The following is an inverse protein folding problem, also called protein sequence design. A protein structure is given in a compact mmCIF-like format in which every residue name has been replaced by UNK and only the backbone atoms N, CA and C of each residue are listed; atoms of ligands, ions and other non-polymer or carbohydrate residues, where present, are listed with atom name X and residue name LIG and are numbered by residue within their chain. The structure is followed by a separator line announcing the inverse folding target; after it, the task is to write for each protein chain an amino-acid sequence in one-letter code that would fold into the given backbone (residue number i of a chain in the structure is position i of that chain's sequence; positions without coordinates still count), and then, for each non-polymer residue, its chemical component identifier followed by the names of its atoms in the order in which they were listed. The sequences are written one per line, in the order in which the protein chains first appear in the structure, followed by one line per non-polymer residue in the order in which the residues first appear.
data_IF_220730006281
#
_entry.id   IF_220730006281
#
_cell.length_a   1.000
_cell.length_b   1.000
_cell.length_c   1.000
_cell.angle_alpha   90.00
_cell.angle_beta   90.00
_cell.angle_gamma   90.00
#
_symmetry.space_group_name_H-M   'P 1'
#
loop_
_entity.id
_entity.type
_entity.pdbx_description
1 polymer ?
#
# COMPACT_ATOMS: atom_id res chain seq x y z
N UNK A 1 14.54 38.19 -9.93
CA UNK A 1 15.20 36.77 -10.39
C UNK A 1 13.58 35.80 -10.18
N UNK A 2 12.18 35.76 -10.96
CA UNK A 2 11.83 35.23 -11.04
C UNK A 2 11.74 33.81 -11.45
N UNK A 3 11.87 32.83 -10.29
CA UNK A 3 11.81 31.42 -11.03
C UNK A 3 10.61 31.01 -11.78
N UNK A 4 10.33 29.58 -12.12
CA UNK A 4 9.44 29.53 -12.68
C UNK A 4 9.79 27.94 -13.58
N UNK A 5 8.72 27.34 -14.51
CA UNK A 5 8.54 26.71 -15.57
C UNK A 5 8.44 27.49 -16.89
N UNK A 6 9.42 27.37 -17.81
CA UNK A 6 9.50 27.79 -19.21
C UNK A 6 9.19 26.68 -20.49
N UNK A 7 8.46 27.14 -20.84
CA UNK A 7 8.72 26.21 -22.70
C UNK A 7 8.54 27.00 -23.13
N UNK A 8 9.82 26.85 -24.52
CA UNK A 8 9.99 27.36 -25.49
C UNK A 8 9.62 26.47 -26.98
N UNK A 9 8.74 27.19 -28.01
CA UNK A 9 7.71 26.55 -28.85
C UNK A 9 8.78 26.79 -30.28
N UNK A 10 9.84 27.14 -30.23
CA UNK A 10 10.73 27.28 -31.13
C UNK A 10 10.57 28.55 -31.54
N UNK A 11 9.82 29.53 -31.52
CA UNK A 11 9.67 31.16 -31.82
C UNK A 11 9.57 32.12 -30.41
N UNK A 12 8.77 31.28 -29.40
CA UNK A 12 8.81 32.29 -27.86
C UNK A 12 8.74 31.56 -26.71
N UNK A 13 9.14 31.90 -26.11
CA UNK A 13 9.06 31.20 -24.17
C UNK A 13 7.60 31.91 -23.71
N UNK A 14 6.87 30.41 -23.29
CA UNK A 14 5.87 30.95 -22.65
C UNK A 14 6.24 30.44 -21.21
N UNK A 15 6.03 31.50 -20.33
CA UNK A 15 6.24 31.13 -18.67
C UNK A 15 5.14 30.51 -18.09
N UNK A 16 5.17 29.62 -17.07
CA UNK A 16 4.41 29.31 -16.52
C UNK A 16 5.32 29.20 -14.77
N UNK A 17 4.53 30.34 -14.34
CA UNK A 17 5.22 30.99 -13.21
C UNK A 17 4.12 31.67 -12.32
N UNK A 18 4.42 32.02 -10.98
CA UNK A 18 4.36 32.82 -9.85
C UNK A 18 2.97 33.97 -10.05
N UNK A 19 2.40 34.04 -10.66
CA UNK A 19 1.09 34.58 -10.55
C UNK A 19 -0.30 33.58 -10.50
N UNK A 20 0.03 32.60 -10.42
CA UNK A 20 -1.23 31.55 -9.80
C UNK A 20 -1.07 31.22 -8.48
N UNK A 21 -2.08 30.98 -8.09
CA UNK A 21 -2.36 30.47 -6.85
C UNK A 21 -1.73 29.60 -5.83
N UNK A 22 -0.64 28.88 -6.90
CA UNK A 22 0.53 28.64 -6.68
C UNK A 22 1.88 28.96 -7.28
N UNK A 23 2.96 29.75 -6.59
CA UNK A 23 3.60 29.66 -7.07
C UNK A 23 4.83 29.05 -6.99
N UNK A 24 5.71 28.63 -7.91
CA UNK A 24 6.81 27.56 -8.33
C UNK A 24 8.17 28.44 -8.37
N UNK A 25 8.89 27.95 -7.43
CA UNK A 25 9.94 29.14 -7.40
C UNK A 25 11.20 28.31 -8.15
N UNK A 26 11.18 27.02 -8.18
CA UNK A 26 11.97 26.22 -9.30
C UNK A 26 11.28 24.72 -9.23
N UNK A 27 11.67 24.49 -10.30
CA UNK A 27 11.78 22.89 -10.54
C UNK A 27 13.01 21.92 -10.37
N UNK A 28 13.02 21.09 -9.94
CA UNK A 28 14.14 19.68 -9.49
C UNK A 28 14.01 18.83 -10.32
N UNK A 29 12.41 18.56 -10.80
CA UNK A 29 12.97 17.38 -11.58
C UNK A 29 11.62 17.33 -12.64
N UNK A 30 11.55 16.98 -14.11
CA UNK A 30 10.25 16.85 -14.94
C UNK A 30 10.22 15.94 -15.38
N UNK A 31 8.92 15.21 -16.19
CA UNK A 31 9.18 14.16 -17.04
C UNK A 31 7.37 14.04 -17.77
N UNK A 32 7.45 13.78 -18.61
CA UNK A 32 6.64 14.16 -19.79
C UNK A 32 5.36 12.92 -19.72
N UNK A 33 3.99 12.71 -19.63
CA UNK A 33 3.49 11.63 -19.95
C UNK A 33 2.81 11.30 -21.45
N UNK A 34 2.19 10.14 -21.66
CA UNK A 34 1.45 9.90 -22.81
C UNK A 34 0.64 10.32 -23.38
N UNK A 35 -0.12 11.71 -22.44
CA UNK A 35 -1.03 12.25 -22.97
C UNK A 35 -0.38 13.77 -23.08
N UNK A 36 0.88 13.58 -23.22
CA UNK A 36 1.67 15.53 -23.36
C UNK A 36 1.51 15.89 -22.04
N UNK A 37 1.03 15.52 -20.74
CA UNK A 37 1.00 16.58 -19.42
C UNK A 37 2.39 16.27 -19.24
N UNK A 38 3.21 17.66 -18.44
CA UNK A 38 4.17 17.68 -18.13
C UNK A 38 4.34 17.46 -16.30
N UNK A 39 4.80 16.15 -15.55
CA UNK A 39 4.70 16.35 -14.46
C UNK A 39 6.03 16.73 -14.37
N UNK A 40 6.00 17.68 -13.18
CA UNK A 40 7.26 18.17 -12.22
C UNK A 40 7.40 18.26 -10.70
N UNK A 41 8.28 18.39 -10.17
CA UNK A 41 8.43 18.57 -9.06
C UNK A 41 9.39 19.88 -8.06
N UNK A 42 8.79 20.58 -7.68
CA UNK A 42 9.36 22.01 -7.24
C UNK A 42 10.45 22.05 -6.10
N UNK A 43 11.21 22.66 -5.57
CA UNK A 43 12.41 22.79 -4.92
C UNK A 43 11.13 23.03 -3.14
N UNK A 44 10.07 22.86 -3.45
CA UNK A 44 9.42 23.01 -2.18
C UNK A 44 8.78 21.59 -1.76
N UNK A 45 9.32 20.33 -3.12
CA UNK A 45 8.51 19.56 -2.52
C UNK A 45 7.08 19.26 -2.92
N UNK A 46 6.57 19.92 -3.68
CA UNK A 46 5.53 20.12 -4.08
C UNK A 46 5.25 18.96 -5.82
N UNK A 47 4.49 18.74 -5.99
CA UNK A 47 4.09 17.70 -7.49
C UNK A 47 3.43 18.71 -7.96
N UNK A 48 3.52 18.69 -9.30
CA UNK A 48 2.96 19.32 -10.17
C UNK A 48 2.17 18.82 -11.47
N UNK A 49 1.15 18.90 -11.93
CA UNK A 49 1.14 18.42 -13.57
C UNK A 49 0.11 19.91 -14.22
N UNK A 50 1.22 19.91 -15.07
CA UNK A 50 0.85 20.83 -16.22
C UNK A 50 0.10 20.52 -17.65
N UNK A 51 -1.28 20.64 -17.88
CA UNK A 51 -1.68 19.95 -18.91
C UNK A 51 -2.64 21.40 -20.01
N UNK A 52 -1.78 21.26 -21.17
CA UNK A 52 -1.84 22.42 -21.70
C UNK A 52 -1.12 23.76 -21.17
N UNK A 53 -2.32 24.72 -20.99
CA UNK A 53 -1.90 26.30 -20.43
C UNK A 53 -2.35 26.05 -18.85
N UNK A 54 -2.65 25.33 -18.35
CA UNK A 54 -3.32 24.80 -17.04
C UNK A 54 -2.62 24.10 -15.97
N UNK A 55 -1.80 24.50 -15.00
CA UNK A 55 -1.05 24.21 -13.45
C UNK A 55 -1.49 24.21 -12.82
N UNK A 56 -1.44 22.81 -12.18
CA UNK A 56 -2.31 21.97 -10.96
C UNK A 56 -1.26 21.56 -10.06
N UNK A 57 -1.45 21.94 -8.80
CA UNK A 57 -0.90 21.28 -8.23
C UNK A 57 -1.50 19.74 -7.73
N UNK A 58 -0.53 18.95 -7.14
CA UNK A 58 -1.20 17.32 -7.20
C UNK A 58 -1.37 17.20 -5.34
N UNK A 59 -2.36 16.83 -4.97
CA UNK A 59 -2.98 17.01 -3.26
C UNK A 59 -3.49 15.52 -3.23
N UNK A 60 -3.06 15.31 -2.09
CA UNK A 60 -3.77 13.70 -1.65
C UNK A 60 -3.01 12.68 -2.04
N UNK A 61 -1.64 12.53 -2.48
CA UNK A 61 -1.23 11.32 -2.64
C UNK A 61 -0.98 10.77 -1.16
N UNK A 62 -1.72 9.78 -1.06
CA UNK A 62 -0.87 8.86 0.12
C UNK A 62 -0.20 8.12 0.46
N UNK A 63 0.95 9.01 1.74
CA UNK A 63 2.36 8.65 1.65
C UNK A 63 3.44 9.32 1.35
N UNK A 64 3.21 10.28 0.18
CA UNK A 64 3.99 11.04 -0.51
C UNK A 64 3.84 12.77 0.00
N UNK A 65 2.63 13.05 0.38
CA UNK A 65 2.46 14.03 1.52
C UNK A 65 3.33 14.89 2.57
N UNK A 66 4.09 15.61 2.67
CA UNK A 66 4.73 15.85 3.65
C UNK A 66 6.82 15.40 3.39
N UNK A 67 6.92 14.53 2.74
CA UNK A 67 8.16 13.81 2.16
C UNK A 67 8.78 14.78 1.46
N UNK A 68 10.25 14.91 1.34
CA UNK A 68 10.83 15.43 0.37
C UNK A 68 10.86 14.45 -1.28
N UNK A 69 10.66 15.32 -2.47
CA UNK A 69 10.45 14.76 -3.23
C UNK A 69 11.75 14.69 -4.75
N UNK A 70 12.53 14.09 -4.57
CA UNK A 70 13.55 14.30 -5.45
C UNK A 70 13.51 13.92 -6.72
N UNK A 71 12.63 13.33 -7.27
CA UNK A 71 12.47 13.17 -8.71
C UNK A 71 11.16 12.38 -9.01
N UNK A 72 10.90 12.86 -10.35
CA UNK A 72 10.00 11.89 -10.88
C UNK A 72 10.12 11.90 -12.58
N UNK A 73 9.19 10.74 -12.76
CA UNK A 73 9.61 9.75 -14.17
C UNK A 73 8.04 9.21 -14.51
N UNK A 74 7.87 9.46 -15.77
CA UNK A 74 6.14 8.31 -16.15
C UNK A 74 6.72 7.55 -17.14
N UNK A 75 6.27 6.21 -16.71
CA UNK A 75 5.86 4.85 -17.36
C UNK A 75 4.71 3.82 -17.38
N UNK A 76 4.49 3.83 -18.27
CA UNK A 76 2.80 2.93 -18.49
C UNK A 76 1.81 3.74 -17.89
N UNK A 77 1.60 4.52 -17.72
CA UNK A 77 0.21 5.53 -16.81
C UNK A 77 0.50 5.58 -15.56
N UNK A 78 1.89 5.25 -15.06
CA UNK A 78 2.06 5.73 -13.88
C UNK A 78 3.16 6.56 -13.44
N UNK A 79 3.20 7.24 -12.22
CA UNK A 79 4.21 8.33 -11.81
C UNK A 79 5.10 7.94 -10.97
N UNK A 80 6.41 7.49 -11.21
CA UNK A 80 7.69 7.11 -10.17
C UNK A 80 8.09 8.17 -9.74
N UNK A 81 8.57 8.64 -8.37
CA UNK A 81 8.58 9.44 -7.29
C UNK A 81 9.84 8.98 -6.62
N UNK A 82 11.21 9.31 -6.45
CA UNK A 82 11.93 9.60 -5.82
C UNK A 82 11.70 9.87 -4.44
N UNK A 83 11.70 9.73 -3.27
CA UNK A 83 11.62 10.16 -1.93
C UNK A 83 12.79 9.91 -0.99
N UNK A 84 12.63 10.90 0.01
CA UNK A 84 13.37 10.43 1.21
C UNK A 84 13.49 8.62 1.83
N UNK A 85 12.05 8.23 1.64
CA UNK A 85 11.56 6.93 1.46
C UNK A 85 11.88 5.89 0.81
N UNK A 86 12.67 5.67 0.00
CA UNK A 86 12.44 4.86 -1.50
C UNK A 86 12.04 5.41 -3.03
N UNK A 87 11.15 4.44 -3.31
CA UNK A 87 10.66 4.95 -4.51
C UNK A 87 8.86 4.55 -3.95
N UNK A 88 8.25 5.62 -4.67
CA UNK A 88 6.44 5.48 -5.13
C UNK A 88 5.95 5.84 -6.26
N UNK A 89 5.23 4.47 -6.27
CA UNK A 89 4.66 4.31 -7.52
C UNK A 89 3.08 4.81 -7.41
N UNK A 90 2.22 5.70 -8.38
CA UNK A 90 1.24 6.58 -8.43
C UNK A 90 0.67 6.35 -9.39
N UNK A 91 -0.66 5.35 -9.33
CA UNK A 91 -1.45 4.88 -11.10
C UNK A 91 -2.25 6.15 -11.47
N UNK A 92 -2.63 6.66 -12.35
CA UNK A 92 -2.69 8.27 -12.98
C UNK A 92 -4.36 7.79 -12.97
N UNK A 93 -4.95 6.72 -12.97
CA UNK A 93 -6.16 6.39 -13.71
C UNK A 93 -7.18 6.59 -12.46
N UNK A 94 -6.52 6.40 -10.95
CA UNK A 94 -6.86 6.54 -9.67
C UNK A 94 -6.19 6.82 -8.54
N UNK A 95 -5.15 7.43 -8.61
CA UNK A 95 -4.43 8.28 -7.74
C UNK A 95 -3.90 7.06 -7.30
N UNK A 96 -4.02 5.71 -6.84
CA UNK A 96 -3.59 4.66 -5.96
C UNK A 96 -2.01 4.64 -5.88
N UNK A 97 -1.38 4.65 -4.68
CA UNK A 97 0.20 4.54 -4.49
C UNK A 97 0.54 3.36 -3.76
N UNK A 98 1.67 3.14 -4.61
CA UNK A 98 2.30 2.15 -4.10
C UNK A 98 3.80 2.44 -3.25
N UNK A 99 4.25 1.96 -2.24
CA UNK A 99 5.80 2.22 -1.92
C UNK A 99 6.56 1.17 -1.63
N UNK A 100 7.88 1.81 -2.20
CA UNK A 100 8.98 0.44 -2.46
C UNK A 100 9.92 1.21 -1.56
N UNK A 101 10.23 0.84 -0.27
CA UNK A 101 11.69 1.32 -0.08
C UNK A 101 11.85 -0.03 1.16
N UNK A 102 12.55 0.82 2.48
CA UNK A 102 12.90 -0.35 3.17
C UNK A 102 11.75 -1.13 4.37
N UNK A 103 10.97 0.45 4.37
CA UNK A 103 9.72 -0.49 5.60
C UNK A 103 8.97 -1.10 4.53
N UNK A 104 8.78 -1.07 3.59
CA UNK A 104 8.07 -1.96 2.85
C UNK A 104 8.72 -3.14 1.93
N UNK A 105 9.83 -3.81 2.60
CA UNK A 105 10.45 -5.13 2.23
C UNK A 105 11.25 -4.80 0.88
N UNK A 106 11.32 -4.03 0.82
CA UNK A 106 12.68 -3.51 -0.26
C UNK A 106 13.54 -3.14 -0.46
N UNK A 107 14.76 -3.13 0.04
CA UNK A 107 16.27 -2.45 -0.08
C UNK A 107 16.41 -1.65 -0.90
N UNK A 108 15.15 -0.59 -0.72
CA UNK A 108 15.33 0.64 -1.77
C UNK A 108 15.51 1.64 -0.78
N UNK A 109 16.77 2.61 -1.13
CA UNK A 109 17.34 3.60 0.41
C UNK A 109 16.64 4.88 -0.18
N UNK A 110 16.79 6.34 0.32
CA UNK A 110 16.69 7.55 0.15
C UNK A 110 16.96 7.83 -1.27
N UNK A 111 16.08 8.44 -2.43
CA UNK A 111 16.92 8.89 -3.99
C UNK A 111 17.43 9.58 -4.03
N UNK A 112 17.79 10.05 -4.47
CA UNK A 112 18.86 11.05 -5.11
C UNK A 112 18.41 12.57 -5.84
N UNK A 113 18.17 13.20 -5.76
CA UNK A 113 17.77 14.76 -6.70
C UNK A 113 17.98 14.66 -8.32
N UNK A 114 16.90 14.47 -8.78
CA UNK A 114 16.74 14.27 -10.35
C UNK A 114 17.75 13.13 -10.77
N UNK A 115 18.02 12.36 -9.79
CA UNK A 115 18.61 11.05 -10.35
C UNK A 115 17.56 9.44 -11.10
N UNK A 116 17.06 10.37 -12.22
CA UNK A 116 15.99 9.15 -12.71
C UNK A 116 16.00 8.97 -14.09
N UNK A 117 16.16 7.83 -15.08
CA UNK A 117 16.32 7.99 -16.00
C UNK A 117 15.60 6.50 -16.34
N UNK A 118 14.43 6.60 -17.66
CA UNK A 118 14.09 5.79 -18.55
C UNK A 118 14.92 5.14 -19.39
N UNK A 119 15.21 3.90 -19.63
CA UNK A 119 16.19 3.19 -21.04
C UNK A 119 15.26 2.71 -22.08
N UNK A 120 16.09 2.58 -23.64
CA UNK A 120 15.26 2.03 -24.51
C UNK A 120 14.89 0.99 -24.32
N UNK A 121 14.43 0.44 -23.25
CA UNK A 121 13.95 -0.90 -23.36
C UNK A 121 12.43 -1.11 -22.14
N UNK A 122 12.27 0.55 -22.01
CA UNK A 122 11.46 0.65 -20.87
C UNK A 122 11.57 0.65 -19.23
N UNK A 123 12.79 0.18 -18.86
CA UNK A 123 13.55 0.11 -17.41
C UNK A 123 13.69 0.86 -16.97
N UNK A 124 13.60 1.53 -15.42
CA UNK A 124 13.60 2.84 -14.94
C UNK A 124 14.46 2.72 -13.94
N UNK A 125 15.30 3.67 -13.78
CA UNK A 125 16.50 3.51 -13.01
C UNK A 125 16.87 4.74 -12.35
N UNK A 126 16.83 4.80 -11.00
CA UNK A 126 16.40 5.37 -9.63
C UNK A 126 18.15 5.54 -9.20
N UNK A 127 18.96 6.62 -9.21
CA UNK A 127 20.19 6.69 -8.33
C UNK A 127 19.30 7.11 -6.71
N UNK A 128 20.30 6.30 -6.01
CA UNK A 128 19.90 6.89 -4.31
C UNK A 128 21.06 6.73 -3.65
N UNK A 129 20.98 7.07 -2.05
CA UNK A 129 22.84 6.98 -1.55
C UNK A 129 23.25 5.87 -1.21
N UNK A 130 22.72 4.92 -1.70
CA UNK A 130 23.34 3.07 -1.66
C UNK A 130 23.71 2.82 -2.70
N UNK A 131 23.55 3.59 -4.08
CA UNK A 131 23.49 2.76 -5.18
C UNK A 131 22.42 3.19 -5.97
N UNK A 132 22.11 2.38 -7.10
CA UNK A 132 21.45 2.28 -8.24
C UNK A 132 20.32 1.40 -8.27
N UNK A 133 19.19 1.84 -8.50
CA UNK A 133 18.07 0.82 -8.05
C UNK A 133 17.71 0.44 -9.75
N UNK A 134 17.57 -0.63 -10.23
CA UNK A 134 16.55 -0.69 -11.58
C UNK A 134 15.34 -1.34 -11.34
N UNK A 135 14.39 -1.24 -11.79
CA UNK A 135 12.79 -1.18 -11.87
C UNK A 135 12.72 -1.85 -12.94
N UNK A 136 11.94 -3.15 -12.99
CA UNK A 136 11.25 -3.59 -14.21
C UNK A 136 9.74 -3.69 -14.44
N UNK A 137 9.63 -2.62 -15.05
CA UNK A 137 7.74 -2.21 -14.64
C UNK A 137 6.96 -3.09 -15.31
N UNK A 138 7.18 -3.89 -16.37
CA UNK A 138 6.27 -4.70 -17.55
C UNK A 138 6.73 -6.24 -16.57
N UNK A 139 7.27 -6.31 -15.82
CA UNK A 139 8.19 -7.63 -14.70
C UNK A 139 7.54 -7.43 -13.63
N UNK A 140 7.30 -6.32 -13.36
CA UNK A 140 6.54 -6.71 -12.03
C UNK A 140 4.95 -7.76 -11.94
N UNK A 141 5.20 -8.54 -11.36
CA UNK A 141 4.32 -9.55 -10.80
C UNK A 141 3.27 -8.45 -10.20
N UNK A 142 1.94 -8.46 -10.72
CA UNK A 142 0.71 -8.39 -10.10
C UNK A 142 1.16 -8.91 -8.65
N UNK A 143 1.46 -7.64 -7.68
CA UNK A 143 1.40 -8.04 -6.83
C UNK A 143 0.20 -9.04 -5.93
N UNK A 144 0.84 -10.05 -5.37
CA UNK A 144 -0.05 -11.49 -5.22
C UNK A 144 -1.16 -10.86 -4.95
N UNK A 145 -2.43 -11.45 -5.01
CA UNK A 145 -3.75 -11.26 -4.52
C UNK A 145 -3.61 -11.12 -3.27
N UNK A 146 -4.02 -10.88 -1.93
CA UNK A 146 -3.87 -11.40 -0.57
C UNK A 146 -4.23 -12.45 -0.70
N UNK A 147 -3.22 -13.44 0.21
CA UNK A 147 -3.24 -14.74 0.01
C UNK A 147 -4.64 -14.62 1.31
N UNK A 148 -5.59 -15.92 1.00
CA UNK A 148 -6.29 -16.36 1.82
C UNK A 148 -5.79 -16.81 3.20
N UNK A 149 -5.89 -16.51 4.56
CA UNK A 149 -4.75 -16.81 5.91
C UNK A 149 -5.26 -17.98 6.46
N UNK A 150 -4.22 -18.19 7.11
CA UNK A 150 -4.23 -19.84 7.70
C UNK A 150 -4.56 -19.72 9.13
N UNK A 151 -5.56 -20.56 9.16
CA UNK A 151 -5.99 -20.67 10.83
C UNK A 151 -5.06 -21.51 11.32
N UNK A 152 -4.09 -20.71 12.11
CA UNK A 152 -2.95 -21.81 11.89
C UNK A 152 -2.94 -22.55 13.30
N UNK A 153 -4.02 -22.22 14.40
CA UNK A 153 -4.03 -22.75 15.96
C UNK A 153 -5.55 -22.23 16.57
N UNK A 154 -6.00 -23.16 17.14
CA UNK A 154 -7.25 -22.79 17.93
C UNK A 154 -6.43 -23.29 19.76
N UNK A 155 -7.05 -22.30 20.92
CA UNK A 155 -6.70 -23.14 21.90
C UNK A 155 -8.15 -22.58 22.80
N UNK A 156 -7.78 -23.28 23.77
CA UNK A 156 -9.04 -23.66 24.46
C UNK A 156 -8.58 -23.03 26.16
N UNK A 157 -8.98 -22.19 26.44
CA UNK A 157 -8.14 -21.36 27.90
C UNK A 157 -6.89 -20.97 27.58
N UNK A 158 -6.74 -20.62 26.57
CA UNK A 158 -5.13 -20.18 26.48
C UNK A 158 -4.29 -21.33 26.33
N UNK A 159 -4.96 -22.41 25.91
CA UNK A 159 -4.13 -23.82 26.30
C UNK A 159 -4.11 -24.63 25.03
N UNK A 160 -3.16 -25.81 24.71
CA UNK A 160 -3.16 -26.17 23.24
C UNK A 160 -4.15 -27.79 23.78
N UNK A 161 -5.32 -27.39 23.36
CA UNK A 161 -6.38 -28.66 23.74
C UNK A 161 -6.32 -29.36 22.30
N UNK A 162 -6.75 -30.40 22.44
CA UNK A 162 -7.56 -31.13 21.46
C UNK A 162 -8.38 -31.04 21.22
N UNK A 163 -8.92 -30.18 19.92
CA UNK A 163 -10.39 -30.22 19.50
C UNK A 163 -10.35 -31.36 18.42
N UNK A 164 -11.85 -32.04 19.08
CA UNK A 164 -12.38 -33.04 18.24
C UNK A 164 -12.65 -32.77 16.62
N UNK A 165 -12.45 -33.89 15.86
CA UNK A 165 -12.56 -33.91 14.53
C UNK A 165 -13.93 -33.27 14.28
N UNK A 166 -15.05 -33.68 15.17
CA UNK A 166 -16.53 -33.06 14.62
C UNK A 166 -16.38 -31.84 15.30
N UNK A 167 -15.08 -31.00 15.69
CA UNK A 167 -15.36 -29.65 16.22
C UNK A 167 -16.71 -29.61 17.35
N UNK A 168 -16.96 -30.29 18.29
CA UNK A 168 -17.71 -30.34 19.02
C UNK A 168 -17.02 -30.18 20.23
N UNK A 169 -17.46 -29.34 21.28
CA UNK A 169 -16.57 -28.64 22.72
C UNK A 169 -17.88 -28.58 23.53
N UNK A 170 -17.27 -29.16 24.97
CA UNK A 170 -18.30 -29.24 26.16
C UNK A 170 -18.79 -27.66 26.18
N UNK A 171 -19.82 -27.03 26.93
CA UNK A 171 -19.84 -26.20 27.78
C UNK A 171 -19.02 -25.37 28.37
N UNK A 172 -18.30 -26.05 28.69
CA UNK A 172 -17.19 -25.78 29.87
C UNK A 172 -16.13 -25.36 28.85
N UNK A 173 -16.16 -25.53 27.92
CA UNK A 173 -14.99 -25.00 27.22
C UNK A 173 -15.39 -23.96 26.01
N UNK A 174 -15.70 -22.41 26.55
CA UNK A 174 -16.56 -21.44 25.76
C UNK A 174 -15.14 -20.39 26.39
N UNK A 175 -13.96 -20.43 26.18
CA UNK A 175 -12.91 -19.60 26.27
C UNK A 175 -11.86 -19.89 25.07
N UNK A 176 -11.83 -19.19 23.85
CA UNK A 176 -11.35 -19.87 22.81
C UNK A 176 -10.87 -18.79 21.90
N UNK A 177 -9.23 -19.36 21.46
CA UNK A 177 -8.57 -18.31 21.07
C UNK A 177 -7.69 -18.49 19.17
N UNK A 178 -8.48 -18.09 18.45
CA UNK A 178 -8.13 -18.65 17.14
C UNK A 178 -6.71 -17.52 17.23
N UNK A 179 -5.41 -18.39 16.46
CA UNK A 179 -4.61 -17.87 15.84
C UNK A 179 -4.63 -17.70 14.27
N UNK A 180 -4.18 -17.08 13.51
CA UNK A 180 -4.67 -16.77 12.16
C UNK A 180 -2.79 -15.94 11.55
N UNK A 181 -2.73 -16.04 10.56
CA UNK A 181 -1.48 -15.74 9.74
C UNK A 181 -1.79 -15.38 8.25
N UNK A 182 -1.11 -14.52 7.27
CA UNK A 182 -1.47 -14.68 6.22
C UNK A 182 0.63 -14.45 6.09
N UNK A 183 0.72 -14.93 4.46
CA UNK A 183 2.09 -15.16 3.91
C UNK A 183 2.34 -13.68 3.09
N UNK A 184 2.87 -13.06 3.39
CA UNK A 184 2.85 -11.96 3.06
C UNK A 184 4.64 -11.39 2.65
N UNK A 185 5.62 -12.08 1.57
CA UNK A 185 6.58 -12.27 1.62
C UNK A 185 7.30 -11.12 1.36
N UNK A 186 6.45 -9.52 0.98
CA UNK A 186 7.04 -8.46 1.00
C UNK A 186 7.36 -7.33 1.40
N UNK A 187 5.95 -7.45 3.04
CA UNK A 187 5.91 -6.53 3.75
C UNK A 187 4.94 -7.37 4.66
N UNK A 188 6.00 -8.24 5.56
CA UNK A 188 4.69 -8.96 6.80
C UNK A 188 4.31 -8.02 7.64
N UNK A 189 5.12 -7.13 7.81
CA UNK A 189 4.37 -6.57 9.21
C UNK A 189 3.35 -4.92 8.93
N UNK A 190 3.14 -4.98 7.30
CA UNK A 190 1.88 -4.53 6.95
C UNK A 190 0.74 -5.36 6.47
N UNK A 191 0.58 -6.63 6.56
CA UNK A 191 -0.81 -7.49 7.07
C UNK A 191 -1.64 -6.79 7.95
N UNK A 192 -2.41 -6.80 7.46
CA UNK A 192 -3.98 -6.41 8.95
C UNK A 192 -5.21 -7.26 8.32
N UNK A 193 -5.32 -7.63 9.49
CA UNK A 193 -6.93 -8.73 9.67
C UNK A 193 -7.93 -8.21 9.65
N UNK A 194 -9.07 -8.28 9.36
CA UNK A 194 -10.32 -8.23 10.14
C UNK A 194 -10.80 -9.84 10.53
N UNK A 195 -11.46 -10.14 11.31
CA UNK A 195 -12.47 -11.44 12.05
C UNK A 195 -13.71 -10.82 12.28
N UNK A 196 -14.63 -11.68 11.91
CA UNK A 196 -15.73 -12.06 12.40
C UNK A 196 -16.56 -13.72 13.04
N UNK A 197 -16.75 -13.65 13.70
CA UNK A 197 -17.21 -14.82 14.63
C UNK A 197 -18.85 -15.25 14.59
N UNK A 198 -19.68 -15.39 13.34
CA UNK A 198 -20.80 -15.71 13.46
C UNK A 198 -21.70 -16.70 14.68
N UNK A 199 -22.67 -16.16 14.72
CA UNK A 199 -23.56 -16.39 16.00
C UNK A 199 -22.72 -15.75 17.42
N UNK A 200 -22.12 -14.75 17.18
CA UNK A 200 -21.54 -13.68 18.26
C UNK A 200 -21.71 -12.46 17.87
N UNK A 201 -21.08 -12.24 17.03
CA UNK A 201 -20.26 -10.39 16.50
C UNK A 201 -21.60 -9.89 15.39
N UNK A 202 -21.64 -9.14 15.24
CA UNK A 202 -22.80 -8.07 14.65
C UNK A 202 -22.57 -8.20 13.50
N UNK A 203 -20.95 -7.67 13.74
CA UNK A 203 -20.23 -6.70 11.86
C UNK A 203 -18.96 -7.76 12.40
N UNK A 204 -18.18 -7.41 10.84
CA UNK A 204 -16.52 -7.41 10.93
C UNK A 204 -16.08 -6.75 12.17
N UNK A 205 -14.99 -7.17 12.52
CA UNK A 205 -13.96 -6.27 13.83
C UNK A 205 -13.09 -5.05 12.57
N UNK A 206 -12.85 -4.11 12.86
CA UNK A 206 -12.19 -3.18 13.14
C UNK A 206 -10.85 -3.63 12.22
N UNK A 207 -9.76 -3.29 11.30
CA UNK A 207 -8.54 -3.40 11.03
C UNK A 207 -7.77 -3.58 12.32
N UNK A 208 -7.16 -4.61 12.29
CA UNK A 208 -6.33 -5.13 13.38
C UNK A 208 -5.05 -5.26 12.96
N UNK A 209 -3.51 -5.10 13.73
CA UNK A 209 -2.07 -5.95 12.96
C UNK A 209 -1.99 -7.43 14.03
N UNK A 210 -2.75 -7.56 15.04
CA UNK A 210 -2.80 -8.83 15.92
C UNK A 210 -3.19 -10.15 14.97
N UNK A 211 -2.04 -11.05 14.95
CA UNK A 211 -2.80 -12.53 14.57
C UNK A 211 -3.00 -13.19 15.41
N UNK A 212 -4.08 -12.73 16.39
CA UNK A 212 -4.75 -13.96 17.35
C UNK A 212 -6.05 -12.80 18.18
N UNK A 213 -6.92 -13.48 18.74
CA UNK A 213 -7.82 -12.77 18.71
C UNK A 213 -8.71 -13.81 20.02
N UNK A 214 -9.37 -13.28 21.14
CA UNK A 214 -10.11 -14.32 21.99
C UNK A 214 -11.45 -13.87 22.16
N UNK A 215 -12.54 -15.28 22.19
CA UNK A 215 -13.59 -15.26 22.37
C UNK A 215 -14.20 -15.27 23.84
N UNK A 216 -14.27 -14.93 24.76
CA UNK A 216 -14.94 -15.29 26.06
C UNK A 216 -16.22 -15.74 26.27
N UNK A 217 -16.57 -16.39 27.23
CA UNK A 217 -18.18 -16.95 27.68
C UNK A 217 -18.85 -16.93 26.36
N UNK A 218 -18.55 -17.60 25.44
CA UNK A 218 -19.75 -18.03 24.29
C UNK A 218 -20.56 -19.18 25.17
N UNK A 219 -21.70 -19.00 24.22
CA UNK A 219 -23.05 -19.48 24.85
C UNK A 219 -23.11 -20.78 24.24
N UNK A 220 -23.57 -21.87 24.57
CA UNK A 220 -23.78 -22.64 23.71
C UNK A 220 -24.97 -22.00 22.58
N UNK A 221 -24.22 -23.13 21.49
CA UNK A 221 -24.58 -23.11 19.85
C UNK A 221 -23.62 -23.01 19.00
N UNK A 222 -23.84 -23.05 17.66
CA UNK A 222 -23.29 -22.68 16.80
C UNK A 222 -22.59 -21.66 16.46
N UNK A 223 -21.07 -22.15 15.77
CA UNK A 223 -20.33 -20.62 15.57
C UNK A 223 -19.47 -21.20 14.21
N UNK A 224 -19.41 -19.48 13.69
CA UNK A 224 -18.13 -19.80 12.61
C UNK A 224 -17.47 -18.76 12.30
N UNK A 225 -16.13 -19.05 12.83
CA UNK A 225 -15.18 -17.97 12.98
C UNK A 225 -14.83 -17.69 11.57
N UNK A 226 -14.49 -16.72 10.86
CA UNK A 226 -13.93 -16.23 9.53
C UNK A 226 -12.81 -14.58 10.15
N UNK A 227 -12.45 -15.07 9.28
CA UNK A 227 -10.87 -14.15 9.22
C UNK A 227 -10.21 -13.67 7.79
N UNK A 228 -9.99 -12.55 6.87
CA UNK A 228 -9.35 -12.51 6.17
C UNK A 228 -8.15 -11.64 6.23
N UNK A 229 -7.52 -11.40 5.28
CA UNK A 229 -6.03 -10.26 5.43
C UNK A 229 -5.71 -9.48 3.78
N UNK A 230 -5.21 -8.49 4.75
CA UNK A 230 -4.92 -7.92 3.50
C UNK A 230 -3.22 -8.29 3.10
N UNK A 231 -2.83 -7.42 1.47
CA UNK A 231 -1.41 -7.44 1.48
C UNK A 231 -1.04 -6.60 1.66
N UNK A 232 0.35 -5.76 1.52
CA UNK A 232 0.87 -4.98 1.51
C UNK A 232 0.12 -3.57 0.80
N UNK A 233 -0.30 -3.60 -0.06
CA UNK A 233 -1.09 -2.43 -0.65
C UNK A 233 -2.80 -2.12 0.05
N UNK A 234 -2.86 -3.29 0.97
CA UNK A 234 -4.36 -2.68 1.02
C UNK A 234 -5.22 -3.41 0.76
N UNK A 235 -4.66 -4.23 0.02
CA UNK A 235 -6.19 -5.48 -1.23
C UNK A 235 -6.49 -6.44 -0.11
N UNK A 236 -7.83 -6.82 0.14
CA UNK A 236 -8.03 -7.74 1.28
C UNK A 236 -8.43 -9.01 0.17
N UNK A 237 -8.48 -10.33 0.78
CA UNK A 237 -8.45 -11.00 -0.03
C UNK A 237 -10.33 -11.60 -0.06
N UNK A 238 -10.91 -12.20 -0.99
CA UNK A 238 -12.61 -12.06 -1.02
C UNK A 238 -12.56 -13.15 -0.67
N UNK A 239 -12.31 -14.34 -0.08
CA UNK A 239 -12.64 -15.81 0.41
C UNK A 239 -12.27 -15.56 1.93
N UNK A 240 -13.17 -16.13 2.69
CA UNK A 240 -12.62 -15.74 4.19
C UNK A 240 -11.91 -17.16 4.72
N UNK A 241 -10.71 -17.32 5.71
CA UNK A 241 -10.43 -18.73 5.88
C UNK A 241 -10.97 -18.94 6.94
N UNK A 242 -12.15 -20.04 7.18
CA UNK A 242 -13.42 -20.36 8.27
C UNK A 242 -12.92 -21.70 9.18
N UNK A 243 -13.77 -21.37 10.65
CA UNK A 243 -13.69 -22.66 11.11
C UNK A 243 -14.93 -22.17 12.06
N UNK A 244 -15.56 -23.82 12.18
CA UNK A 244 -16.91 -24.16 11.94
C UNK A 244 -16.67 -25.01 13.67
N UNK A 245 -17.18 -24.55 14.22
CA UNK A 245 -17.58 -25.24 15.67
C UNK A 245 -18.88 -25.30 16.78
N UNK A 246 -19.17 -26.36 17.89
CA UNK A 246 -20.26 -25.70 17.79
C UNK A 246 -20.25 -26.14 19.97
N UNK A 247 -20.50 -25.37 20.68
CA UNK A 247 -20.75 -25.49 21.95
C UNK A 247 -22.05 -26.74 22.26
N UNK A 248 -21.83 -26.89 22.88
CA UNK A 248 -22.46 -27.83 23.33
C UNK A 248 -23.44 -27.36 24.73
N UNK A 249 -24.58 -27.83 24.88
CA UNK A 249 -25.10 -27.06 25.91
C UNK A 249 -25.15 -28.27 27.56
N UNK A 250 -25.12 -27.53 28.73
CA UNK A 250 -25.21 -28.42 29.95
C UNK A 250 -26.07 -29.45 29.84
N UNK A 251 -25.59 -30.73 30.68
CA UNK A 251 -26.76 -31.78 30.47
C UNK A 251 -27.44 -31.24 32.05
#
# INVERSE_FOLDING_TARGET
ENGGVMCYDGQKFNIYSTETRYPITSAVSISEDNQGRMWFVSSDDQLFCLNDSNMTLVHGLRGIDGKTIYSVTVHNNCLWIGTTNGLCQVFLDNLKTTHLGMRHGYPIFEANENATLRDSEGNLWFGTIKGVVKILPNKQKSIADAHIPDISKVQIFLQDTYIPENRKLKYNQNHITFHFRSICLTAPEQVKYKYFLEGFDEDWSPEVNDNHVTYSNLNPGEYEFNVIASNANNEWNEVPAQFVFEIKTPF
#
